data_IF_661281884275
#
_entry.id   IF_661281884275
#
_cell.length_a   1.000
_cell.length_b   1.000
_cell.length_c   1.000
_cell.angle_alpha   90.00
_cell.angle_beta   90.00
_cell.angle_gamma   90.00
#
_symmetry.space_group_name_H-M   'P 1'
#
loop_
_entity.id
_entity.type
_entity.pdbx_description
1 polymer ?
#
# COMPACT_ATOMS: atom_id res chain seq x y z
N UNK A 1 -24.41 0.63 21.29
CA UNK A 1 -23.79 0.89 19.53
C UNK A 1 -22.48 0.99 20.15
N UNK A 2 -21.67 -0.06 19.02
CA UNK A 2 -20.23 -0.17 19.25
C UNK A 2 -20.00 0.45 18.19
N UNK A 3 -18.91 1.85 18.42
CA UNK A 3 -17.83 2.85 17.66
C UNK A 3 -17.17 2.06 16.54
N UNK A 4 -17.18 2.11 15.35
CA UNK A 4 -16.26 1.49 14.84
C UNK A 4 -14.93 1.92 15.07
N UNK A 5 -13.78 0.47 15.45
CA UNK A 5 -12.84 0.65 15.70
C UNK A 5 -12.14 1.23 14.43
N UNK A 6 -11.46 2.49 14.70
CA UNK A 6 -10.41 2.47 13.51
C UNK A 6 -9.17 2.11 14.01
N UNK A 7 -8.89 1.48 12.49
CA UNK A 7 -7.17 1.10 12.79
C UNK A 7 -6.58 2.02 11.73
N UNK A 8 -5.21 1.99 12.39
CA UNK A 8 -4.15 2.51 11.62
C UNK A 8 -2.92 1.75 11.20
N UNK A 9 -2.62 1.70 9.92
CA UNK A 9 -1.38 0.54 9.23
C UNK A 9 -0.91 1.54 8.39
N UNK A 10 0.59 1.30 8.51
CA UNK A 10 1.25 1.31 7.33
C UNK A 10 1.56 0.28 6.54
N UNK A 11 0.68 0.51 4.93
CA UNK A 11 0.76 -0.54 4.28
C UNK A 11 1.71 -0.36 2.74
N UNK A 12 2.66 -1.25 2.40
CA UNK A 12 3.14 -1.07 1.36
C UNK A 12 2.26 -1.48 0.11
N UNK A 13 2.21 -0.85 -0.79
CA UNK A 13 1.42 -1.17 -2.12
C UNK A 13 2.10 -2.46 -3.10
N UNK A 14 1.02 -3.58 -3.23
CA UNK A 14 1.76 -4.98 -4.20
C UNK A 14 1.02 -4.93 -5.26
N UNK A 15 -0.14 -4.57 -5.43
CA UNK A 15 -1.09 -4.60 -6.96
C UNK A 15 -2.36 -3.58 -6.74
N UNK A 16 -2.52 -2.78 -7.74
CA UNK A 16 -3.25 -1.74 -8.17
C UNK A 16 -4.49 -2.46 -8.35
N UNK A 17 -5.57 -2.22 -8.29
CA UNK A 17 -6.77 -2.85 -8.58
C UNK A 17 -7.97 -1.45 -9.33
N UNK A 18 -7.64 -0.67 -8.80
CA UNK A 18 -8.55 0.68 -9.45
C UNK A 18 -7.60 1.63 -9.72
N UNK A 19 -7.43 1.93 -10.27
CA UNK A 19 -6.61 3.95 -10.44
C UNK A 19 -8.03 4.51 -11.24
N UNK A 20 -8.59 5.84 -11.00
CA UNK A 20 -9.45 6.28 -12.11
C UNK A 20 -9.06 7.24 -13.08
N UNK A 21 -9.11 6.85 -13.97
CA UNK A 21 -7.29 7.41 -15.13
C UNK A 21 -8.32 8.87 -15.20
N UNK A 22 -9.55 9.08 -14.60
CA UNK A 22 -9.81 10.47 -15.09
C UNK A 22 -9.31 11.80 -13.85
N UNK A 23 -8.42 11.27 -12.78
CA UNK A 23 -7.88 12.26 -11.24
C UNK A 23 -9.24 11.96 -10.65
N UNK A 24 -10.27 11.99 -10.72
CA UNK A 24 -11.56 12.19 -9.68
C UNK A 24 -11.88 11.14 -9.57
N UNK A 25 -11.25 9.81 -9.15
CA UNK A 25 -12.37 8.85 -8.19
C UNK A 25 -11.23 8.04 -7.45
N UNK A 26 -11.85 7.19 -6.31
CA UNK A 26 -11.08 6.64 -5.58
C UNK A 26 -9.95 6.04 -5.72
N UNK A 27 -9.16 5.37 -5.07
CA UNK A 27 -8.19 4.68 -5.73
C UNK A 27 -8.23 3.29 -4.78
N UNK A 28 -8.32 2.39 -5.56
CA UNK A 28 -8.00 0.52 -4.49
C UNK A 28 -7.19 -0.31 -4.58
N UNK A 29 -6.44 0.01 -4.03
CA UNK A 29 -5.14 -0.80 -3.98
C UNK A 29 -4.93 -2.19 -3.33
N UNK A 30 -4.46 -3.01 -3.12
CA UNK A 30 -3.84 -4.19 -2.49
C UNK A 30 -2.59 -4.16 -1.54
N UNK A 31 -1.98 -4.31 -0.58
CA UNK A 31 -0.77 -4.27 -0.14
C UNK A 31 -0.84 -5.05 1.12
N UNK A 32 0.71 -4.72 1.65
CA UNK A 32 1.01 -5.84 3.22
C UNK A 32 1.21 -5.09 4.09
N UNK A 33 0.74 -5.35 5.43
CA UNK A 33 1.10 -4.33 6.41
C UNK A 33 2.57 -4.44 6.86
N UNK A 34 3.38 -3.29 6.72
CA UNK A 34 4.92 -3.69 7.40
C UNK A 34 4.86 -2.42 8.26
N UNK A 35 6.11 -3.05 9.57
CA UNK A 35 6.97 -1.88 10.81
C UNK A 35 7.35 -0.72 10.04
N UNK A 36 7.78 -0.15 11.00
CA UNK A 36 8.69 1.68 10.10
C UNK A 36 9.81 1.15 9.51
N UNK A 37 10.66 -0.22 9.73
CA UNK A 37 11.63 -0.54 8.81
C UNK A 37 11.70 -1.78 7.63
N UNK A 38 10.42 -1.50 7.53
CA UNK A 38 9.54 -2.30 6.30
C UNK A 38 9.30 -3.78 6.30
N UNK A 39 9.26 -4.19 7.16
CA UNK A 39 9.56 -5.73 7.43
C UNK A 39 7.83 -6.22 7.41
N UNK A 40 7.55 -6.61 6.45
CA UNK A 40 6.03 -6.94 7.08
C UNK A 40 5.38 -7.56 7.92
N UNK A 41 3.97 -7.42 8.62
CA UNK A 41 3.99 -7.75 9.70
C UNK A 41 3.04 -9.07 9.37
N UNK A 42 3.58 -10.55 9.78
CA UNK A 42 2.46 -11.73 9.92
C UNK A 42 1.72 -11.87 8.97
N UNK A 43 2.15 -11.80 7.16
CA UNK A 43 1.31 -12.11 6.07
C UNK A 43 -0.15 -10.81 6.46
N UNK A 44 -0.07 -9.51 6.82
CA UNK A 44 -1.40 -9.31 6.97
C UNK A 44 -1.26 -7.98 5.74
N UNK A 45 -2.01 -8.53 4.87
CA UNK A 45 -2.90 -8.43 3.41
C UNK A 45 -4.30 -7.38 3.83
N UNK A 46 -4.03 -6.30 2.85
CA UNK A 46 -5.21 -5.38 2.83
C UNK A 46 -5.47 -5.10 1.67
N UNK A 47 -6.89 -5.16 1.51
CA UNK A 47 -7.34 -3.98 0.70
C UNK A 47 -7.47 -2.84 1.20
N UNK A 48 -7.05 -1.53 0.06
CA UNK A 48 -7.50 -0.43 0.72
C UNK A 48 -8.40 0.53 -0.44
N UNK A 49 -9.22 1.10 0.44
CA UNK A 49 -10.54 1.70 -0.76
C UNK A 49 -10.09 3.36 0.00
N UNK A 50 -9.71 3.71 -0.85
CA UNK A 50 -9.47 5.32 -0.80
C UNK A 50 -10.60 5.93 -1.68
N UNK A 51 -11.38 6.65 -0.67
CA UNK A 51 -12.33 7.78 -1.26
C UNK A 51 -12.13 8.94 -1.93
N UNK A 52 -12.65 9.08 -3.32
CA UNK A 52 -12.69 10.67 -4.21
C UNK A 52 -12.21 11.50 -2.79
N UNK A 53 -12.81 11.74 -1.96
CA UNK A 53 -13.09 13.00 -1.40
C UNK A 53 -11.43 13.67 -0.02
N UNK A 54 -10.51 12.28 -0.25
CA UNK A 54 -9.42 12.72 0.27
C UNK A 54 -8.52 12.83 -0.56
N UNK A 55 -8.99 13.07 -1.99
CA UNK A 55 -7.88 14.28 -2.36
C UNK A 55 -6.58 14.21 -2.75
N UNK A 56 -5.75 12.98 -2.56
CA UNK A 56 -4.97 12.78 -2.82
C UNK A 56 -4.16 13.18 -4.25
N UNK A 57 -2.91 13.74 -3.93
CA UNK A 57 -2.35 14.31 -4.83
C UNK A 57 -1.46 13.14 -5.77
N UNK A 58 -0.95 12.68 -4.79
CA UNK A 58 0.58 11.86 -5.83
C UNK A 58 -0.16 10.34 -5.94
N UNK A 59 -0.29 10.07 -7.08
CA UNK A 59 -0.45 8.91 -7.96
C UNK A 59 0.13 7.52 -6.62
N UNK A 60 -1.00 6.60 -6.48
CA UNK A 60 -0.41 5.28 -6.15
C UNK A 60 0.33 3.94 -7.17
N UNK A 61 1.86 4.10 -6.36
CA UNK A 61 2.07 3.37 -7.34
C UNK A 61 2.78 2.30 -6.38
N UNK A 62 3.07 1.12 -7.32
CA UNK A 62 3.42 -0.25 -6.68
C UNK A 62 4.46 0.02 -5.81
N UNK A 63 4.97 -0.27 -4.72
CA UNK A 63 6.37 -0.44 -3.70
C UNK A 63 6.39 0.49 -2.82
N UNK A 64 5.33 1.94 -2.89
CA UNK A 64 5.57 2.91 -2.19
C UNK A 64 4.10 2.06 -0.74
N UNK A 65 5.13 3.17 0.28
CA UNK A 65 4.04 3.26 1.46
C UNK A 65 3.68 4.22 1.65
N UNK A 66 2.14 3.61 2.59
CA UNK A 66 1.20 4.42 2.61
C UNK A 66 0.67 4.54 4.13
N UNK A 67 0.46 5.16 5.01
CA UNK A 67 0.29 5.64 6.58
C UNK A 67 -1.40 5.40 6.11
N UNK A 68 -2.07 4.31 6.25
CA UNK A 68 -3.58 4.13 6.45
C UNK A 68 -4.44 4.61 7.61
N UNK A 69 -5.29 5.35 7.75
CA UNK A 69 -6.27 4.85 8.66
C UNK A 69 -7.57 5.53 8.24
N UNK A 70 -8.50 4.02 8.65
CA UNK A 70 -10.14 4.06 8.83
C UNK A 70 -10.76 3.09 9.08
N UNK A 71 -11.95 2.25 8.54
CA UNK A 71 -12.73 1.28 9.74
C UNK A 71 -12.46 0.29 9.19
N UNK A 72 -11.98 -0.71 9.33
CA UNK A 72 -11.43 -2.05 8.82
C UNK A 72 -12.93 -2.92 8.34
N UNK A 73 -13.17 -3.62 7.41
CA UNK A 73 -14.02 -4.31 6.92
C UNK A 73 -13.52 -5.39 6.28
N UNK A 74 -14.76 -6.68 6.47
CA UNK A 74 -14.06 -7.78 5.90
C UNK A 74 -14.96 -7.87 4.48
N UNK A 75 -14.33 -7.74 3.49
CA UNK A 75 -14.85 -7.98 2.21
C UNK A 75 -14.92 -9.59 1.16
N UNK A 76 -16.03 -9.78 1.01
CA UNK A 76 -16.49 -11.04 0.34
C UNK A 76 -16.27 -10.79 -1.17
N UNK A 77 -15.63 -11.50 -1.61
CA UNK A 77 -15.87 -11.54 -3.27
C UNK A 77 -16.00 -13.13 -3.55
N UNK A 78 -16.92 -13.13 -4.74
CA UNK A 78 -17.21 -14.51 -4.87
C UNK A 78 -16.26 -14.32 -6.28
N UNK A 79 -15.29 -15.45 -6.77
CA UNK A 79 -14.63 -15.69 -7.90
C UNK A 79 -14.81 -17.33 -8.33
N UNK A 80 -15.31 -17.50 -9.36
CA UNK A 80 -15.92 -18.55 -9.94
C UNK A 80 -16.66 -19.77 -8.61
N UNK A 81 -17.46 -19.22 -7.90
CA UNK A 81 -18.21 -20.17 -6.67
C UNK A 81 -17.61 -20.02 -5.45
N UNK A 82 -16.10 -19.56 -5.48
CA UNK A 82 -15.44 -19.67 -3.84
C UNK A 82 -15.61 -18.18 -3.99
N UNK A 83 -15.94 -18.38 -2.06
CA UNK A 83 -15.64 -16.61 -1.50
C UNK A 83 -14.40 -16.95 -1.03
N UNK A 84 -14.00 -15.71 -1.25
CA UNK A 84 -12.72 -15.39 -0.62
C UNK A 84 -12.76 -13.86 -0.21
N UNK A 85 -12.41 -14.43 1.23
CA UNK A 85 -12.84 -13.20 2.24
C UNK A 85 -11.37 -12.53 2.43
N UNK A 86 -11.29 -10.90 2.19
CA UNK A 86 -10.22 -10.10 2.08
C UNK A 86 -10.71 -8.94 3.28
N UNK A 87 -9.50 -8.82 3.98
CA UNK A 87 -9.45 -7.74 4.82
C UNK A 87 -9.26 -6.54 4.30
N UNK A 88 -10.09 -5.45 4.32
CA UNK A 88 -10.13 -4.48 3.44
C UNK A 88 -10.20 -3.08 4.94
N UNK A 89 -9.89 -2.45 4.48
CA UNK A 89 -9.77 -1.05 5.23
C UNK A 89 -10.48 0.31 4.14
N UNK A 90 -11.73 0.86 4.34
CA UNK A 90 -11.91 2.11 4.20
C UNK A 90 -11.50 3.29 4.23
N UNK A 91 -10.34 3.84 3.72
CA UNK A 91 -9.83 4.83 4.14
C UNK A 91 -9.97 6.07 4.61
N UNK A 92 -10.50 6.56 6.25
CA UNK A 92 -10.68 7.89 6.52
C UNK A 92 -9.73 8.58 6.23
N UNK A 93 -8.53 8.74 6.06
CA UNK A 93 -6.93 9.38 5.82
C UNK A 93 -5.87 8.65 5.51
N UNK A 94 -5.02 9.09 4.49
CA UNK A 94 -4.07 8.24 4.01
C UNK A 94 -2.97 9.26 3.78
N UNK A 95 -1.28 8.96 3.95
CA UNK A 95 -0.30 9.84 3.76
C UNK A 95 0.54 9.19 3.25
N UNK A 96 0.82 9.54 2.22
CA UNK A 96 2.48 8.94 1.41
C UNK A 96 3.69 9.13 2.47
N UNK A 97 4.01 7.87 2.93
CA UNK A 97 5.47 7.89 3.64
C UNK A 97 6.63 7.86 2.82
N UNK A 98 7.23 9.18 3.06
CA UNK A 98 8.40 9.83 2.07
C UNK A 98 9.61 8.66 2.32
N UNK A 99 10.39 8.25 1.18
CA UNK A 99 11.56 7.31 1.31
C UNK A 99 12.53 8.08 2.94
N UNK A 100 12.44 6.46 3.75
CA UNK A 100 13.98 6.49 4.18
C UNK A 100 14.47 5.53 3.26
N UNK A 101 15.94 5.36 4.14
CA UNK A 101 16.86 4.73 3.27
C UNK A 101 16.27 3.45 2.72
N UNK A 102 15.41 2.60 3.45
CA UNK A 102 15.41 1.42 3.26
C UNK A 102 14.06 1.02 2.58
N UNK A 103 13.17 1.69 2.54
CA UNK A 103 12.27 2.83 1.67
C UNK A 103 12.72 2.65 0.05
N UNK A 104 13.97 3.62 0.03
CA UNK A 104 14.50 3.43 -1.31
C UNK A 104 15.31 2.24 -1.80
N UNK A 105 15.74 1.69 -1.03
CA UNK A 105 15.94 0.19 -1.47
C UNK A 105 14.89 -1.00 -1.86
N UNK A 106 13.20 -0.77 -1.22
CA UNK A 106 12.57 -0.98 -1.17
C UNK A 106 11.47 -0.76 -2.61
N UNK A 107 11.89 0.82 -3.05
CA UNK A 107 11.20 1.32 -4.58
C UNK A 107 11.83 0.79 -5.22
N UNK A 108 13.00 0.95 -5.30
CA UNK A 108 14.04 0.43 -6.22
C UNK A 108 14.40 -1.30 -6.76
N UNK A 109 14.15 -2.08 -5.50
CA UNK A 109 13.68 -3.49 -5.82
C UNK A 109 12.10 -3.68 -6.46
N UNK A 110 11.19 -2.80 -6.06
CA UNK A 110 9.89 -3.29 -6.75
C UNK A 110 9.22 -2.56 -7.34
N UNK A 111 10.06 -1.26 -7.77
CA UNK A 111 9.36 -0.06 -8.65
C UNK A 111 9.36 -0.37 -10.05
N UNK A 112 7.99 -0.33 -10.56
CA UNK A 112 8.05 -0.96 -12.23
C UNK A 112 8.86 -0.19 -13.54
N UNK A 113 9.53 1.30 -12.56
CA UNK A 113 10.19 1.91 -13.60
C UNK A 113 11.48 1.65 -13.07
N UNK A 114 11.70 1.07 -12.06
CA UNK A 114 13.41 0.38 -11.84
C UNK A 114 13.51 -1.18 -12.28
N UNK A 115 13.39 -2.04 -13.48
CA UNK A 115 13.02 -2.99 -13.86
C UNK A 115 14.43 -3.26 -14.31
N UNK A 116 14.93 -4.81 -13.40
CA UNK A 116 16.29 -4.97 -13.50
C UNK A 116 17.20 -4.37 -12.31
N UNK A 117 16.15 -3.64 -10.99
CA UNK A 117 16.89 -3.51 -10.34
C UNK A 117 16.45 -4.01 -9.44
N UNK A 118 17.22 -5.38 -8.53
CA UNK A 118 16.53 -6.61 -7.46
C UNK A 118 16.61 -6.08 -6.25
N UNK A 119 16.35 -6.81 -5.22
CA UNK A 119 16.60 -6.52 -3.85
C UNK A 119 18.42 -6.25 -3.96
N UNK A 120 18.96 -6.96 -4.58
CA UNK A 120 20.45 -7.24 -4.27
C UNK A 120 21.02 -5.41 -4.66
N UNK A 121 20.54 -5.51 -6.08
CA UNK A 121 21.18 -4.33 -6.43
C UNK A 121 20.99 -3.43 -5.49
N UNK A 122 19.92 -3.09 -5.35
CA UNK A 122 18.99 -1.82 -4.49
C UNK A 122 19.71 -1.77 -3.50
N UNK A 123 19.82 -2.69 -2.41
CA UNK A 123 20.84 -2.48 -1.18
C UNK A 123 22.61 -1.78 -1.54
N UNK A 124 22.93 -2.61 -2.65
CA UNK A 124 23.95 -2.09 -3.31
C UNK A 124 24.16 -0.19 -3.65
N UNK A 125 23.31 -0.18 -4.46
CA UNK A 125 23.09 1.06 -4.75
C UNK A 125 22.87 2.05 -3.74
N UNK A 126 22.16 2.16 -2.42
CA UNK A 126 21.79 2.56 -1.26
C UNK A 126 23.14 2.63 -0.67
N UNK A 127 23.77 1.31 -0.25
CA UNK A 127 25.08 1.15 0.47
C UNK A 127 25.96 1.74 -0.27
N UNK A 128 26.14 2.37 -1.59
CA UNK A 128 27.43 3.12 -2.17
C UNK A 128 27.25 4.58 -2.22
N UNK A 129 25.95 5.00 -2.36
CA UNK A 129 25.23 6.44 -2.87
C UNK A 129 23.97 7.14 -1.86
N UNK A 130 23.98 6.18 -0.78
CA UNK A 130 22.53 6.42 -0.09
C UNK A 130 23.53 7.25 1.58
N UNK A 131 22.75 8.07 1.95
CA UNK A 131 23.61 9.39 3.19
C UNK A 131 24.33 8.26 4.06
#
# INVERSE_FOLDING_TARGET
MSQPQTVQRRIRVLSIRSVNPLGQGGYIFYGVAIRFDGTAINNEHFVVSVPNRLHITTAVEVGQWWDVSGTPSIYVREHHGLRIQERQIDATDIKLVLPNGRHVITLLAHGQRFSGIGISKATRLWETYGE
#
